data_IF_148167822290
#
_entry.id   IF_148167822290
#
_cell.length_a   1.000
_cell.length_b   1.000
_cell.length_c   1.000
_cell.angle_alpha   90.00
_cell.angle_beta   90.00
_cell.angle_gamma   90.00
#
_symmetry.space_group_name_H-M   'P 1'
#
loop_
_entity.id
_entity.type
_entity.pdbx_description
1 polymer ?
#
# COMPACT_ATOMS: atom_id res chain seq x y z
N UNK A 1 11.89 -8.73 24.02
CA UNK A 1 11.47 -8.38 22.64
C UNK A 1 12.21 -7.53 21.85
N UNK A 2 12.16 -7.33 20.90
CA UNK A 2 12.50 -6.41 19.83
C UNK A 2 11.52 -6.25 18.99
N UNK A 3 11.39 -4.35 18.81
CA UNK A 3 10.57 -4.18 17.35
C UNK A 3 11.30 -3.10 16.54
N UNK A 4 10.48 -3.15 15.70
CA UNK A 4 11.20 -2.21 14.92
C UNK A 4 9.71 -1.32 14.69
N UNK A 5 10.17 -0.01 14.54
CA UNK A 5 8.96 0.83 14.00
C UNK A 5 9.41 1.38 13.07
N UNK A 6 9.05 1.88 12.31
CA UNK A 6 8.38 2.79 11.00
C UNK A 6 8.08 4.05 11.16
N UNK A 7 7.87 5.09 11.39
CA UNK A 7 7.17 5.88 10.89
C UNK A 7 7.37 6.91 9.62
N UNK A 8 5.71 7.13 9.51
CA UNK A 8 5.25 7.75 8.16
C UNK A 8 5.92 9.70 7.90
N UNK A 9 5.84 10.25 6.78
CA UNK A 9 5.86 11.49 6.79
C UNK A 9 4.88 12.55 7.58
N UNK A 10 3.92 12.05 7.31
CA UNK A 10 2.79 12.51 8.73
C UNK A 10 3.35 12.42 10.31
N UNK A 11 3.60 11.87 10.51
CA UNK A 11 4.36 11.92 11.69
C UNK A 11 5.32 12.40 12.32
N UNK A 12 5.86 12.91 10.93
CA UNK A 12 7.58 13.50 11.05
C UNK A 12 7.63 14.87 10.44
N UNK A 13 6.91 15.36 9.93
CA UNK A 13 6.45 16.65 9.32
C UNK A 13 7.19 17.63 9.74
N UNK A 14 7.12 17.97 11.32
CA UNK A 14 7.59 18.88 12.16
C UNK A 14 8.07 18.30 13.76
N UNK A 15 8.93 19.60 13.98
CA UNK A 15 9.57 19.31 15.72
C UNK A 15 8.22 18.67 16.71
N UNK A 16 7.20 19.70 16.86
CA UNK A 16 6.32 19.01 17.40
C UNK A 16 5.70 17.05 17.20
N UNK A 17 5.60 16.79 15.62
CA UNK A 17 5.39 15.49 15.64
C UNK A 17 6.78 14.93 15.69
N UNK A 18 7.58 14.83 15.59
CA UNK A 18 9.17 14.66 16.13
C UNK A 18 9.39 13.93 17.54
N UNK A 19 9.01 15.61 18.12
CA UNK A 19 8.77 14.89 19.90
C UNK A 19 7.35 13.60 20.15
N UNK A 20 6.31 14.06 19.48
CA UNK A 20 5.29 12.74 19.75
C UNK A 20 6.04 11.30 19.63
N UNK A 21 6.80 11.41 18.11
CA UNK A 21 7.42 9.89 17.92
C UNK A 21 8.61 9.84 18.84
N UNK A 22 9.28 10.75 19.22
CA UNK A 22 10.24 9.93 20.37
C UNK A 22 9.48 9.72 21.69
N UNK A 23 8.70 10.50 22.19
CA UNK A 23 8.17 10.28 23.45
C UNK A 23 7.36 8.64 23.26
N UNK A 24 6.86 7.93 22.20
CA UNK A 24 6.62 6.90 21.50
C UNK A 24 7.84 6.20 21.78
N UNK A 25 8.84 6.00 21.03
CA UNK A 25 9.98 5.36 21.30
C UNK A 25 11.00 5.13 22.72
N UNK A 26 10.68 6.28 23.48
CA UNK A 26 11.02 6.57 24.54
C UNK A 26 9.73 5.36 25.70
N UNK A 27 8.79 5.30 25.36
CA UNK A 27 8.04 4.48 26.46
C UNK A 27 7.98 3.01 25.87
N UNK A 28 8.76 3.16 25.63
CA UNK A 28 8.96 1.10 24.70
C UNK A 28 10.21 0.69 24.84
N UNK A 29 11.27 0.61 25.67
CA UNK A 29 12.39 0.25 25.33
C UNK A 29 12.72 -0.60 24.25
N UNK A 30 11.85 -1.51 23.90
CA UNK A 30 11.74 -3.00 23.39
C UNK A 30 11.99 -1.80 21.43
N UNK A 31 11.55 -0.82 21.67
CA UNK A 31 11.32 -0.18 20.01
C UNK A 31 12.46 0.38 19.85
N UNK A 32 13.85 -0.23 19.35
CA UNK A 32 15.10 -0.52 19.27
C UNK A 32 15.42 -0.20 17.82
N UNK A 33 14.77 -0.61 16.86
CA UNK A 33 15.46 0.01 15.52
C UNK A 33 14.25 0.88 14.66
N UNK A 34 14.47 2.14 13.97
CA UNK A 34 13.84 3.03 13.98
C UNK A 34 13.96 3.42 12.53
N UNK A 35 12.79 3.52 11.56
CA UNK A 35 12.65 3.68 10.21
C UNK A 35 12.04 5.19 9.76
N UNK A 36 12.74 5.95 9.72
CA UNK A 36 12.29 7.23 9.28
C UNK A 36 11.60 7.36 8.09
N UNK A 37 10.44 7.68 7.43
CA UNK A 37 10.06 8.49 6.26
C UNK A 37 10.85 9.90 6.26
N UNK A 38 10.72 10.43 4.86
CA UNK A 38 10.86 12.19 4.77
C UNK A 38 9.99 12.90 5.18
N UNK A 39 9.97 14.30 5.93
CA UNK A 39 8.80 14.88 6.08
C UNK A 39 7.52 14.89 5.56
N UNK A 40 6.64 14.37 5.71
CA UNK A 40 5.37 15.07 4.94
C UNK A 40 4.71 16.38 5.12
N UNK A 41 3.56 16.88 4.69
CA UNK A 41 2.76 17.84 4.87
C UNK A 41 1.88 18.10 6.26
N UNK A 42 2.47 19.52 6.80
CA UNK A 42 2.34 19.73 7.65
C UNK A 42 0.91 20.67 7.90
N UNK A 43 -0.24 20.82 6.90
CA UNK A 43 -1.38 21.13 6.61
C UNK A 43 -1.59 20.38 4.83
N UNK A 44 -2.99 20.71 4.76
CA UNK A 44 -3.61 20.03 3.55
C UNK A 44 -3.03 20.44 2.60
N UNK A 45 -3.03 21.76 2.32
CA UNK A 45 -2.27 22.46 0.88
C UNK A 45 -0.18 22.21 1.33
N UNK A 46 0.24 22.01 1.75
CA UNK A 46 1.76 22.19 1.83
C UNK A 46 2.03 20.73 1.32
N UNK A 47 3.66 21.21 0.95
CA UNK A 47 4.32 20.06 -0.04
C UNK A 47 4.85 19.24 0.51
N UNK A 48 5.37 18.02 0.11
CA UNK A 48 6.24 16.88 0.74
C UNK A 48 7.41 17.36 0.46
N UNK A 49 8.43 16.74 1.33
CA UNK A 49 9.68 17.21 1.36
C UNK A 49 10.28 16.50 -0.33
N UNK A 50 9.90 15.11 -0.14
CA UNK A 50 10.07 14.53 -1.24
C UNK A 50 9.57 15.05 -2.74
N UNK A 51 8.23 15.64 -3.00
CA UNK A 51 8.01 16.08 -4.05
C UNK A 51 8.92 17.83 -4.45
N UNK A 52 9.30 18.16 -3.43
CA UNK A 52 10.28 19.32 -3.36
C UNK A 52 11.61 19.05 -3.63
N UNK A 53 11.98 17.77 -3.61
CA UNK A 53 13.23 17.22 -4.14
C UNK A 53 13.23 17.33 -5.46
N UNK A 54 12.07 16.28 -5.93
CA UNK A 54 12.03 15.68 -7.11
C UNK A 54 12.07 17.41 -7.68
N UNK A 55 10.84 18.27 -7.74
CA UNK A 55 10.81 19.94 -8.51
C UNK A 55 12.29 20.25 -8.24
N UNK A 56 13.26 20.17 -7.25
CA UNK A 56 14.15 20.93 -7.50
C UNK A 56 15.37 20.15 -8.78
N UNK A 57 15.16 19.05 -8.03
CA UNK A 57 16.06 18.01 -9.27
C UNK A 57 15.82 18.37 -10.82
N UNK A 58 14.78 18.78 -10.93
CA UNK A 58 13.87 18.63 -12.67
C UNK A 58 14.77 19.94 -13.11
N UNK A 59 14.57 20.89 -12.14
CA UNK A 59 15.75 22.08 -12.78
C UNK A 59 16.47 21.96 -12.57
N UNK A 60 17.61 21.00 -11.75
CA UNK A 60 19.27 21.26 -11.94
C UNK A 60 18.99 20.03 -13.31
N UNK A 61 18.72 19.23 -13.45
CA UNK A 61 18.52 18.79 -14.69
C UNK A 61 18.24 19.46 -16.08
N UNK A 62 17.35 20.52 -16.06
CA UNK A 62 17.27 21.19 -17.19
C UNK A 62 18.38 22.06 -16.94
N UNK A 63 19.24 22.22 -16.82
CA UNK A 63 20.10 23.55 -16.48
C UNK A 63 19.37 24.76 -16.08
N UNK A 64 18.74 24.78 -14.99
CA UNK A 64 17.76 25.96 -14.37
C UNK A 64 18.67 26.16 -13.03
N UNK A 65 18.66 27.21 -12.52
CA UNK A 65 18.98 27.95 -11.17
C UNK A 65 17.54 27.03 -10.20
N UNK A 66 18.45 26.19 -9.38
CA UNK A 66 17.48 25.20 -8.03
C UNK A 66 17.88 25.83 -6.72
N UNK A 67 19.04 27.01 -6.87
CA UNK A 67 19.33 27.56 -5.62
C UNK A 67 18.33 27.85 -4.48
N UNK A 68 17.01 28.33 -5.02
CA UNK A 68 15.71 28.92 -4.25
C UNK A 68 15.19 27.34 -3.47
N UNK A 69 14.84 26.33 -4.49
CA UNK A 69 13.80 25.53 -4.64
C UNK A 69 14.91 24.47 -3.34
N UNK A 70 16.62 24.77 -3.23
CA UNK A 70 17.00 23.81 -2.57
C UNK A 70 17.08 24.97 -0.54
N UNK A 71 17.12 26.19 -1.21
CA UNK A 71 16.94 26.80 0.69
C UNK A 71 15.58 26.40 0.91
N UNK A 72 14.55 26.45 0.58
CA UNK A 72 12.89 26.26 0.94
C UNK A 72 13.41 24.77 1.32
N UNK A 73 14.04 23.91 0.63
CA UNK A 73 14.06 22.78 1.55
C UNK A 73 15.08 22.63 2.91
N UNK A 74 16.09 23.30 2.29
CA UNK A 74 16.93 23.70 3.92
C UNK A 74 16.14 24.29 4.89
N UNK A 75 15.22 24.92 4.35
CA UNK A 75 14.79 25.92 5.80
C UNK A 75 13.89 25.19 6.48
N UNK A 76 13.26 23.95 5.65
CA UNK A 76 11.64 22.97 6.14
C UNK A 76 12.70 21.80 7.34
N UNK A 77 14.15 21.62 6.64
CA UNK A 77 15.01 20.88 7.88
C UNK A 77 15.09 21.85 9.24
N UNK A 78 15.92 23.22 8.92
CA UNK A 78 16.33 23.71 9.91
C UNK A 78 15.25 24.02 10.58
N UNK A 79 13.89 24.08 10.36
CA UNK A 79 12.65 24.71 11.29
C UNK A 79 12.61 23.45 12.53
N UNK A 80 12.57 22.00 11.54
CA UNK A 80 12.68 20.84 12.64
C UNK A 80 13.79 21.26 13.60
N UNK A 81 15.33 20.77 13.25
CA UNK A 81 16.31 21.15 14.18
C UNK A 81 16.33 22.46 14.83
N UNK A 82 16.12 23.60 15.20
CA UNK A 82 15.55 24.42 15.88
C UNK A 82 14.88 24.29 16.66
N UNK A 83 13.28 23.92 15.93
CA UNK A 83 12.08 23.32 17.07
C UNK A 83 12.61 22.34 17.72
N UNK A 84 13.67 21.45 17.76
CA UNK A 84 14.18 20.41 18.75
C UNK A 84 15.24 20.84 19.73
N UNK A 85 15.59 22.10 19.26
CA UNK A 85 16.83 22.19 20.32
C UNK A 85 18.18 21.86 19.78
N UNK A 86 18.37 21.31 19.04
CA UNK A 86 19.51 20.66 17.90
C UNK A 86 20.59 21.46 17.70
N UNK A 87 21.91 21.24 18.27
CA UNK A 87 22.80 21.40 17.47
C UNK A 87 23.67 21.45 16.26
N UNK A 88 22.72 20.03 15.48
CA UNK A 88 22.85 19.72 14.08
C UNK A 88 23.29 20.47 12.91
N UNK A 89 24.16 20.74 12.33
CA UNK A 89 23.86 21.35 10.91
C UNK A 89 24.06 20.22 10.12
N UNK A 90 23.47 20.34 9.10
CA UNK A 90 23.38 19.94 7.76
C UNK A 90 23.88 20.41 6.36
N UNK A 91 24.67 21.49 6.76
CA UNK A 91 25.17 22.17 5.61
C UNK A 91 26.37 21.44 5.08
N UNK A 92 27.04 20.13 5.23
CA UNK A 92 27.80 19.64 4.64
C UNK A 92 26.99 18.71 3.67
N UNK A 93 25.59 18.25 4.06
CA UNK A 93 24.96 17.24 3.47
C UNK A 93 24.68 17.92 2.33
N UNK A 94 23.45 19.43 2.30
CA UNK A 94 23.09 20.23 1.33
C UNK A 94 24.36 21.03 0.24
N UNK A 95 25.25 20.72 0.80
CA UNK A 95 26.49 21.15 -0.18
C UNK A 95 26.70 19.77 -1.41
N UNK A 96 27.08 18.74 -0.22
CA UNK A 96 26.91 17.24 -1.13
C UNK A 96 25.89 17.29 -2.10
N UNK A 97 24.40 17.57 -1.55
CA UNK A 97 23.24 17.60 -2.58
C UNK A 97 23.33 18.44 -3.63
N UNK A 98 23.77 19.59 -3.14
CA UNK A 98 24.10 20.41 -4.43
C UNK A 98 25.16 20.36 -5.53
N UNK A 99 26.46 19.28 -5.34
CA UNK A 99 27.24 19.17 -6.03
C UNK A 99 26.32 18.21 -7.13
N UNK A 100 25.81 16.71 -6.53
CA UNK A 100 25.33 15.86 -6.73
C UNK A 100 23.88 16.07 -7.84
N UNK A 101 23.10 16.97 -7.53
CA UNK A 101 22.25 17.45 -8.41
C UNK A 101 22.77 18.23 -9.98
N UNK A 102 24.35 19.21 -9.42
CA UNK A 102 24.83 19.85 -10.89
C UNK A 102 25.58 18.47 -11.33
N UNK A 103 25.77 17.74 -10.92
CA UNK A 103 26.45 15.97 -11.48
C UNK A 103 25.24 15.44 -12.35
N UNK A 104 23.89 16.00 -11.77
CA UNK A 104 23.01 14.96 -12.81
C UNK A 104 22.42 13.52 -11.94
N UNK A 105 22.84 13.31 -10.87
CA UNK A 105 23.04 12.30 -10.04
C UNK A 105 21.69 10.85 -9.95
N UNK A 106 20.47 11.57 -10.56
CA UNK A 106 19.19 10.92 -11.45
C UNK A 106 18.26 11.09 -9.67
N UNK A 107 17.18 11.29 -10.01
CA UNK A 107 15.84 11.09 -9.51
C UNK A 107 15.61 10.31 -8.23
N UNK A 108 16.33 8.79 -8.12
CA UNK A 108 16.21 8.07 -7.09
C UNK A 108 17.17 9.15 -5.97
N UNK A 109 18.29 9.04 -6.44
CA UNK A 109 19.19 9.74 -5.18
C UNK A 109 18.86 11.12 -5.00
N UNK A 110 17.48 12.14 -5.73
CA UNK A 110 17.50 13.25 -5.18
C UNK A 110 15.74 13.41 -4.35
N UNK A 111 15.63 11.87 -4.45
CA UNK A 111 14.17 11.26 -3.96
C UNK A 111 14.63 10.76 -2.60
N UNK A 112 15.72 10.27 -2.65
CA UNK A 112 16.01 9.14 -0.72
C UNK A 112 16.70 10.72 -0.15
N UNK A 113 17.26 11.46 -0.65
CA UNK A 113 17.79 12.63 0.38
C UNK A 113 16.86 13.00 1.22
N UNK A 114 15.47 12.97 1.17
CA UNK A 114 14.49 13.33 2.15
C UNK A 114 14.43 12.45 3.24
N UNK A 115 14.52 11.23 2.80
CA UNK A 115 14.40 10.12 4.66
C UNK A 115 15.80 10.34 4.99
N UNK A 116 17.14 10.33 3.75
CA UNK A 116 18.65 10.25 4.77
C UNK A 116 18.67 11.78 5.74
N UNK A 117 18.10 12.78 5.29
CA UNK A 117 18.37 13.84 5.86
C UNK A 117 17.54 13.63 7.25
N UNK A 118 16.43 13.20 7.12
CA UNK A 118 15.42 12.93 8.66
C UNK A 118 16.13 11.91 9.46
N UNK A 119 16.77 11.14 8.78
CA UNK A 119 16.97 9.80 9.35
C UNK A 119 18.50 10.53 10.65
N UNK A 120 19.05 11.69 9.69
CA UNK A 120 20.43 12.16 10.57
C UNK A 120 19.27 13.12 11.44
N UNK A 121 18.71 13.56 11.30
CA UNK A 121 17.74 14.52 12.78
C UNK A 121 17.51 13.40 13.66
N UNK A 122 16.59 12.53 13.29
CA UNK A 122 16.24 11.58 14.00
C UNK A 122 17.00 11.15 15.14
N UNK A 123 18.62 10.74 14.47
CA UNK A 123 19.29 10.02 14.99
C UNK A 123 19.92 10.72 16.07
N UNK A 124 20.56 11.96 15.36
CA UNK A 124 20.62 12.97 16.89
C UNK A 124 20.20 13.26 17.85
N UNK A 125 18.93 12.93 17.49
CA UNK A 125 17.69 13.50 18.42
C UNK A 125 17.63 12.34 19.65
N UNK A 126 17.32 11.03 18.98
CA UNK A 126 17.25 9.97 19.55
C UNK A 126 18.83 9.77 20.53
N UNK A 127 20.04 9.86 19.86
CA UNK A 127 20.75 9.40 20.72
C UNK A 127 21.31 8.38 20.15
N UNK A 128 20.93 7.96 18.41
CA UNK A 128 20.97 6.66 18.37
C UNK A 128 22.04 6.44 16.67
N UNK A 129 22.50 5.39 16.77
CA UNK A 129 23.24 5.23 15.86
C UNK A 129 22.61 5.41 14.25
N UNK A 130 23.48 6.32 13.65
CA UNK A 130 22.72 6.78 12.19
C UNK A 130 23.47 5.34 10.73
N UNK A 131 22.22 5.08 10.49
CA UNK A 131 23.12 4.12 9.16
C UNK A 131 22.43 4.15 8.23
N UNK A 132 23.38 4.28 7.21
CA UNK A 132 22.92 5.07 6.44
C UNK A 132 22.17 3.59 4.95
N UNK A 133 20.97 3.43 4.11
CA UNK A 133 20.22 2.48 3.84
C UNK A 133 21.05 1.96 2.68
N UNK A 134 21.55 3.35 1.76
CA UNK A 134 22.27 2.63 0.68
C UNK A 134 23.69 1.99 1.15
N UNK A 135 24.24 1.79 2.35
CA UNK A 135 25.26 0.68 2.41
C UNK A 135 24.87 -0.64 2.68
N UNK A 136 23.30 -0.41 3.35
CA UNK A 136 23.16 -2.32 4.01
C UNK A 136 21.92 -2.43 3.01
N UNK A 137 21.14 -1.94 2.07
CA UNK A 137 19.81 -2.29 1.38
C UNK A 137 20.84 -2.58 -0.09
N UNK A 138 20.09 -3.49 -0.42
CA UNK A 138 20.86 -4.01 -2.10
C UNK A 138 19.66 -4.21 -2.97
N UNK A 139 20.08 -3.55 -4.67
CA UNK A 139 19.22 -3.98 -5.60
C UNK A 139 20.09 -4.07 -6.69
N UNK A 140 19.35 -5.82 -7.63
CA UNK A 140 20.25 -6.18 -8.49
C UNK A 140 20.93 -5.76 -9.47
N UNK A 141 21.30 -6.28 -10.28
CA UNK A 141 21.44 -5.58 -12.01
C UNK A 141 19.95 -4.78 -12.46
N UNK A 142 18.82 -5.69 -12.38
CA UNK A 142 17.95 -5.40 -12.98
C UNK A 142 16.84 -4.15 -12.48
N UNK A 143 17.17 -3.90 -11.01
CA UNK A 143 16.46 -3.32 -10.73
C UNK A 143 15.42 -3.45 -9.21
N UNK A 144 15.68 -4.63 -8.83
CA UNK A 144 15.22 -5.64 -8.35
C UNK A 144 15.43 -5.73 -6.85
N UNK A 145 14.75 -5.73 -5.72
CA UNK A 145 14.64 -5.89 -4.63
C UNK A 145 15.75 -7.14 -4.12
N UNK A 146 17.18 -6.96 -4.09
CA UNK A 146 17.84 -8.45 -3.24
C UNK A 146 17.69 -8.73 -1.74
N UNK A 147 16.58 -9.22 -1.60
CA UNK A 147 16.45 -9.61 -0.34
C UNK A 147 17.22 -10.79 0.47
N UNK A 148 17.90 -11.42 -0.12
CA UNK A 148 19.25 -12.51 0.36
C UNK A 148 20.58 -11.91 0.90
N UNK A 149 21.03 -10.82 -0.05
CA UNK A 149 22.15 -10.28 0.03
C UNK A 149 22.11 -9.18 0.86
N UNK A 150 20.71 -8.28 1.47
CA UNK A 150 20.26 -7.16 2.01
C UNK A 150 20.23 -7.60 3.44
N UNK A 151 19.44 -9.02 3.31
CA UNK A 151 19.03 -9.47 4.81
C UNK A 151 20.13 -10.11 5.87
N UNK A 152 21.57 -10.15 4.81
CA UNK A 152 22.85 -10.41 5.25
C UNK A 152 23.51 -9.47 5.75
N UNK A 153 23.77 -8.37 5.18
CA UNK A 153 24.81 -7.41 5.17
C UNK A 153 24.02 -6.56 6.40
N UNK A 154 22.63 -6.33 6.05
CA UNK A 154 21.76 -5.50 7.52
C UNK A 154 22.01 -6.41 8.68
N UNK A 155 21.89 -7.83 8.56
CA UNK A 155 21.61 -8.54 9.95
C UNK A 155 23.26 -8.65 10.61
N UNK A 156 24.44 -8.41 9.67
CA UNK A 156 25.54 -8.29 10.42
C UNK A 156 25.57 -6.89 10.90
N UNK A 157 25.40 -5.72 10.09
CA UNK A 157 25.56 -4.96 10.58
C UNK A 157 24.52 -4.01 11.76
N UNK A 158 23.48 -4.85 12.29
CA UNK A 158 23.08 -4.82 13.21
C UNK A 158 23.27 -5.67 14.01
N UNK A 159 23.84 -6.57 13.72
CA UNK A 159 23.88 -7.66 15.09
C UNK A 159 25.14 -7.12 16.52
N UNK A 160 24.23 -7.35 17.94
CA UNK A 160 24.86 -7.00 18.76
C UNK A 160 24.59 -5.58 19.08
N UNK A 161 23.86 -4.08 18.13
CA UNK A 161 23.66 -2.96 17.95
C UNK A 161 21.98 -2.70 19.42
N UNK A 162 21.83 -2.31 20.46
CA UNK A 162 21.68 -2.16 20.67
C UNK A 162 20.00 -0.92 20.59
N UNK A 163 20.34 -0.25 19.63
CA UNK A 163 19.68 0.99 18.97
C UNK A 163 20.04 1.47 17.68
N UNK A 164 19.30 1.63 16.52
CA UNK A 164 19.78 2.07 14.85
C UNK A 164 18.90 3.02 14.25
N UNK A 165 18.71 4.10 13.79
CA UNK A 165 18.31 4.58 12.58
C UNK A 165 18.81 4.40 11.39
N UNK A 166 17.36 3.73 10.42
CA UNK A 166 18.11 3.59 9.36
C UNK A 166 16.80 3.73 8.57
N UNK A 167 17.14 5.15 7.72
CA UNK A 167 16.11 6.15 6.66
C UNK A 167 15.41 4.84 5.84
N UNK A 168 14.42 5.36 5.29
CA UNK A 168 13.06 4.52 4.53
C UNK A 168 13.30 4.49 3.53
N UNK A 169 12.74 3.80 2.44
CA UNK A 169 12.76 4.09 0.68
C UNK A 169 13.85 3.95 0.09
N UNK A 170 14.96 3.95 0.52
CA UNK A 170 16.08 2.96 -0.59
C UNK A 170 17.07 2.47 -0.75
N UNK A 171 17.87 2.21 -0.98
CA UNK A 171 19.42 1.49 -0.78
C UNK A 171 20.02 1.72 -2.59
N UNK A 172 20.74 0.93 -2.51
CA UNK A 172 21.51 1.18 -3.49
C UNK A 172 22.02 -0.15 -4.41
N UNK A 173 22.62 -0.12 -5.66
CA UNK A 173 22.91 -0.93 -6.55
C UNK A 173 24.25 -1.71 -5.72
N UNK A 174 25.13 -2.48 -6.27
CA UNK A 174 26.88 -2.68 -5.89
C UNK A 174 27.73 -1.87 -6.18
N UNK A 175 27.65 -1.13 -7.17
CA UNK A 175 28.18 0.60 -7.45
C UNK A 175 27.79 1.78 -6.55
N UNK A 176 27.21 1.62 -5.99
CA UNK A 176 26.61 2.74 -4.75
C UNK A 176 25.85 3.60 -5.59
N UNK A 177 25.35 3.49 -6.86
CA UNK A 177 24.10 4.47 -7.17
C UNK A 177 22.78 3.91 -6.38
N UNK A 178 22.36 5.09 -6.14
CA UNK A 178 21.35 5.23 -4.80
C UNK A 178 19.91 4.92 -6.20
N UNK A 179 19.31 3.71 -5.48
CA UNK A 179 17.61 3.31 -6.04
C UNK A 179 16.67 3.33 -5.06
N UNK A 180 15.41 3.73 -5.28
CA UNK A 180 14.70 3.71 -4.56
C UNK A 180 13.35 2.80 -4.95
N UNK A 181 12.62 2.21 -4.05
CA UNK A 181 10.94 1.77 -3.83
C UNK A 181 10.65 2.65 -4.73
N UNK A 182 9.65 1.78 -5.52
CA UNK A 182 8.77 2.19 -6.36
C UNK A 182 7.23 2.91 -5.91
N UNK A 183 6.72 2.32 -4.45
CA UNK A 183 5.82 3.24 -3.62
C UNK A 183 5.81 2.04 -2.02
N UNK A 184 5.36 2.95 -0.96
CA UNK A 184 5.25 2.19 -0.16
C UNK A 184 6.76 2.41 0.86
N UNK A 185 7.94 2.97 -0.06
CA UNK A 185 9.48 2.27 0.52
C UNK A 185 10.07 2.36 1.78
N UNK A 186 9.27 3.12 2.80
CA UNK A 186 9.74 3.63 3.71
C UNK A 186 8.69 1.87 4.49
N UNK A 187 8.00 1.58 4.26
CA UNK A 187 7.00 0.44 5.09
C UNK A 187 7.75 -1.05 4.22
N UNK A 188 8.36 -0.67 3.18
CA UNK A 188 9.24 -1.62 2.76
C UNK A 188 10.41 -1.89 3.19
N UNK A 189 11.15 -0.61 4.12
CA UNK A 189 12.15 -0.81 5.10
C UNK A 189 12.37 -1.21 5.78
N UNK A 190 10.95 -0.91 6.66
CA UNK A 190 10.61 -1.14 7.82
C UNK A 190 10.59 -2.45 8.27
N UNK A 191 9.80 -3.31 6.99
CA UNK A 191 9.94 -5.18 7.18
C UNK A 191 11.15 -5.53 6.97
N UNK A 192 11.84 -5.10 5.96
CA UNK A 192 13.40 -5.49 5.78
C UNK A 192 14.15 -5.50 6.83
N UNK A 193 14.09 -3.92 7.86
CA UNK A 193 14.57 -4.30 8.73
C UNK A 193 14.34 -4.68 9.84
N UNK A 194 12.89 -5.68 9.97
CA UNK A 194 11.97 -6.53 11.32
C UNK A 194 12.73 -7.68 10.44
N UNK A 195 12.77 -8.09 9.24
CA UNK A 195 13.23 -9.53 8.91
C UNK A 195 14.71 -9.67 9.24
N UNK A 196 15.78 -8.86 9.48
CA UNK A 196 17.29 -8.57 8.93
C UNK A 196 17.53 -8.60 10.58
N UNK A 197 17.04 -8.36 11.51
CA UNK A 197 17.12 -8.24 12.83
C UNK A 197 16.52 -8.99 13.66
N UNK A 198 15.42 -10.14 13.11
CA UNK A 198 14.26 -10.77 13.88
C UNK A 198 13.54 -10.61 15.12
N UNK A 199 12.74 -9.37 14.14
CA UNK A 199 11.93 -8.53 15.13
C UNK A 199 10.80 -9.61 15.36
N UNK A 200 10.33 -9.45 16.74
CA UNK A 200 9.06 -9.83 17.37
C UNK A 200 8.03 -9.49 16.80
N UNK A 201 8.10 -7.85 16.63
CA UNK A 201 7.09 -7.02 16.05
C UNK A 201 7.46 -5.75 15.24
N UNK A 202 6.80 -6.17 13.75
CA UNK A 202 6.89 -4.57 13.45
C UNK A 202 5.72 -3.60 13.66
N UNK A 203 6.32 -2.06 14.32
CA UNK A 203 4.95 -1.50 14.11
C UNK A 203 5.21 -0.51 12.82
N UNK A 204 4.38 -0.22 12.32
CA UNK A 204 3.97 0.84 10.95
C UNK A 204 3.19 1.72 12.01
N UNK A 205 3.87 3.26 11.90
CA UNK A 205 2.95 4.30 12.98
C UNK A 205 2.68 5.40 11.69
N UNK A 206 1.28 6.00 11.69
CA UNK A 206 0.76 6.27 10.60
C UNK A 206 -0.18 7.51 11.28
N UNK A 207 -0.98 8.32 10.72
CA UNK A 207 -1.88 8.93 11.15
C UNK A 207 -3.39 8.62 10.99
N UNK A 208 -3.51 7.00 11.23
CA UNK A 208 -4.50 6.32 11.36
C UNK A 208 -4.40 5.49 12.05
N UNK A 209 -5.66 5.31 12.57
CA UNK A 209 -5.23 3.75 13.83
C UNK A 209 -5.58 2.73 13.95
N UNK A 210 -5.68 2.31 12.28
CA UNK A 210 -5.61 0.93 11.80
C UNK A 210 -6.37 0.96 10.86
N UNK A 211 -6.87 -0.20 9.93
CA UNK A 211 -7.60 -0.63 9.34
C UNK A 211 -8.87 -0.39 9.74
N UNK A 212 -9.92 0.25 8.90
CA UNK A 212 -11.49 0.17 8.96
C UNK A 212 -12.33 -0.80 8.28
N UNK A 213 -13.49 -1.43 8.72
CA UNK A 213 -14.43 -2.18 8.17
C UNK A 213 -15.00 -1.57 7.32
N UNK A 214 -15.22 -0.54 6.56
CA UNK A 214 -15.63 0.39 5.11
C UNK A 214 -14.96 1.46 4.99
N UNK A 215 -14.91 1.94 3.95
CA UNK A 215 -14.64 3.30 3.66
C UNK A 215 -14.95 4.67 4.92
N UNK A 216 -14.60 4.91 4.97
CA UNK A 216 -15.08 6.47 6.23
C UNK A 216 -15.57 7.73 5.89
N UNK A 217 -15.13 7.46 4.01
CA UNK A 217 -15.95 8.63 3.13
C UNK A 217 -17.56 8.25 2.82
N UNK A 218 -17.64 6.72 3.04
CA UNK A 218 -18.75 6.49 2.75
C UNK A 218 -19.53 6.09 3.98
N UNK A 219 -19.13 5.90 5.19
CA UNK A 219 -19.93 5.14 6.42
C UNK A 219 -18.91 6.21 7.37
N UNK A 220 -20.25 6.75 8.05
CA UNK A 220 -19.56 7.73 9.34
C UNK A 220 -18.93 7.02 10.34
N UNK A 221 -18.00 7.21 10.32
CA UNK A 221 -17.25 6.29 11.53
C UNK A 221 -17.22 5.04 12.20
N UNK A 222 -16.72 4.27 11.23
CA UNK A 222 -16.88 2.63 10.71
C UNK A 222 -15.94 2.40 12.02
N UNK A 223 -16.40 1.32 12.41
CA UNK A 223 -15.98 0.31 13.31
C UNK A 223 -14.19 -0.15 12.95
N UNK A 224 -13.48 -0.14 13.62
CA UNK A 224 -12.19 -0.02 13.35
C UNK A 224 -11.80 -2.28 13.28
N UNK A 225 -10.92 -2.47 12.78
CA UNK A 225 -10.27 -4.10 12.58
C UNK A 225 -8.98 -4.66 13.58
N UNK A 226 -9.34 -5.28 14.66
CA UNK A 226 -8.50 -5.47 15.49
C UNK A 226 -7.51 -6.13 15.02
N UNK A 227 -8.04 -7.34 14.10
CA UNK A 227 -6.82 -8.53 13.83
C UNK A 227 -7.59 -8.65 12.51
N UNK A 228 -5.94 -8.62 10.97
CA UNK A 228 -6.49 -8.98 9.68
C UNK A 228 -5.24 -10.08 9.45
N UNK A 229 -5.99 -10.72 8.76
CA UNK A 229 -4.69 -11.81 8.35
C UNK A 229 -3.87 -11.35 6.92
N UNK A 230 -2.84 -11.64 6.37
CA UNK A 230 -2.07 -11.23 5.59
C UNK A 230 -3.33 -11.85 3.88
N UNK A 231 -3.96 -12.67 4.12
CA UNK A 231 -5.04 -13.17 2.58
C UNK A 231 -5.89 -12.04 2.73
N UNK A 232 -6.71 -11.84 3.96
CA UNK A 232 -7.82 -10.69 3.88
C UNK A 232 -7.40 -9.70 3.67
N UNK A 233 -6.11 -8.95 4.08
CA UNK A 233 -4.82 -7.78 4.01
C UNK A 233 -5.31 -7.71 2.25
N UNK A 234 -4.92 -8.46 1.22
CA UNK A 234 -4.55 -8.74 0.04
C UNK A 234 -5.78 -8.14 -0.58
N UNK A 235 -6.97 -9.03 0.11
CA UNK A 235 -8.40 -9.09 -0.71
C UNK A 235 -8.65 -7.49 -0.35
N UNK A 236 -8.61 -6.48 0.53
CA UNK A 236 -9.08 -5.28 0.86
C UNK A 236 -8.45 -4.81 -0.06
N UNK A 237 -7.00 -4.51 0.06
CA UNK A 237 -6.19 -3.53 -0.60
C UNK A 237 -6.14 -3.50 -2.15
N UNK A 238 -6.74 -4.73 -2.78
CA UNK A 238 -6.28 -4.68 -4.00
C UNK A 238 -7.72 -4.52 -4.56
N UNK A 239 -9.00 -4.12 -3.67
CA UNK A 239 -10.34 -3.36 -3.77
C UNK A 239 -9.94 -2.12 -3.24
N UNK A 240 -8.98 -1.27 -3.21
CA UNK A 240 -8.61 -0.14 -2.67
C UNK A 240 -8.66 0.44 -1.04
N UNK A 241 -9.01 -0.51 0.25
CA UNK A 241 -8.78 -0.31 1.23
C UNK A 241 -7.06 -0.16 1.60
N UNK A 242 -6.20 1.01 1.12
CA UNK A 242 -5.01 0.32 1.38
C UNK A 242 -4.33 1.32 2.45
N UNK A 243 -4.17 1.05 3.40
CA UNK A 243 -2.98 1.76 4.64
C UNK A 243 -1.43 1.35 4.24
N UNK A 244 -1.37 0.26 3.92
CA UNK A 244 -0.40 -0.19 3.82
C UNK A 244 0.20 -1.00 2.88
N UNK A 245 0.92 -0.49 2.07
CA UNK A 245 1.30 -1.21 0.71
C UNK A 245 1.47 -2.74 0.55
N UNK A 246 1.09 -3.53 -0.27
CA UNK A 246 0.92 -5.43 -0.32
C UNK A 246 2.43 -5.45 -0.79
N UNK A 247 3.46 -4.75 -0.61
CA UNK A 247 5.03 -5.23 -0.84
C UNK A 247 5.95 -5.17 0.77
N UNK A 248 4.99 -4.01 1.14
CA UNK A 248 5.70 -3.96 2.62
C UNK A 248 5.72 -5.47 3.53
N UNK A 249 4.70 -6.21 3.01
CA UNK A 249 4.47 -7.28 3.62
C UNK A 249 5.51 -8.33 3.58
N UNK A 250 5.67 -8.68 2.23
CA UNK A 250 6.64 -9.89 1.97
C UNK A 250 7.65 -10.54 2.55
N UNK A 251 8.55 -9.01 3.47
CA UNK A 251 9.81 -9.67 3.99
C UNK A 251 9.32 -10.27 5.47
N UNK A 252 8.45 -9.79 6.18
CA UNK A 252 7.88 -10.15 7.50
C UNK A 252 7.27 -10.82 7.27
N UNK A 253 6.05 -11.41 6.10
CA UNK A 253 5.48 -12.75 6.19
C UNK A 253 6.00 -13.87 6.18
N UNK A 254 7.55 -14.12 5.50
CA UNK A 254 8.52 -15.20 5.02
C UNK A 254 8.80 -15.66 6.57
N UNK A 255 9.28 -14.95 7.45
CA UNK A 255 9.70 -15.27 8.63
C UNK A 255 8.22 -15.14 9.64
N UNK A 256 7.23 -14.96 9.20
CA UNK A 256 5.79 -14.99 10.22
C UNK A 256 6.33 -14.05 11.32
N UNK A 257 6.68 -12.75 11.31
CA UNK A 257 6.76 -11.29 11.99
C UNK A 257 5.51 -10.62 11.68
N UNK A 258 4.43 -10.56 12.99
CA UNK A 258 3.44 -9.75 12.81
C UNK A 258 3.57 -8.43 12.52
N UNK A 259 2.39 -7.69 11.81
CA UNK A 259 2.47 -6.07 11.95
C UNK A 259 1.92 -5.50 12.46
N UNK A 260 2.17 -4.49 13.21
CA UNK A 260 1.34 -3.68 14.15
C UNK A 260 0.91 -2.29 13.41
N UNK A 261 0.00 -1.80 12.47
CA UNK A 261 -0.49 -0.60 12.25
C UNK A 261 -1.32 0.08 13.48
N UNK A 262 -0.11 1.63 13.61
CA UNK A 262 -0.71 2.23 14.69
C UNK A 262 -0.79 3.81 14.10
N UNK A 263 -1.45 4.60 15.60
CA UNK A 263 -1.77 6.00 14.99
C UNK A 263 -0.75 7.12 15.72
N UNK A 264 0.06 7.84 14.98
CA UNK A 264 0.80 8.03 16.30
C UNK A 264 0.84 9.36 16.92
N UNK A 265 -0.75 10.10 16.57
CA UNK A 265 -1.71 10.82 16.78
C UNK A 265 -2.88 10.37 17.64
N UNK A 266 -2.59 9.03 18.36
CA UNK A 266 -3.43 8.14 19.24
C UNK A 266 -2.82 7.03 19.58
N UNK A 267 -1.32 7.19 20.39
CA UNK A 267 -0.84 6.07 19.89
C UNK A 267 -1.25 5.42 21.85
N UNK A 268 -2.08 5.29 22.06
CA UNK A 268 -3.25 4.84 23.02
C UNK A 268 -4.01 3.35 22.92
N UNK A 269 -4.19 3.82 21.33
CA UNK A 269 -5.16 3.12 20.38
C UNK A 269 -4.41 1.87 19.83
N UNK A 270 -5.12 0.66 20.12
CA UNK A 270 -3.82 -0.49 19.64
C UNK A 270 -3.33 -0.69 18.32
N UNK A 271 -4.62 -0.19 17.67
CA UNK A 271 -4.31 -0.15 16.11
C UNK A 271 -4.97 -1.51 15.38
N UNK A 272 -4.43 -2.07 13.75
CA UNK A 272 -4.62 -3.19 13.30
C UNK A 272 -3.45 -4.11 13.58
N UNK A 273 -3.73 -5.43 13.90
CA UNK A 273 -2.61 -6.31 13.81
C UNK A 273 -2.76 -6.94 12.33
N UNK A 274 -1.84 -7.38 12.35
CA UNK A 274 -1.29 -8.02 10.90
C UNK A 274 -0.84 -9.71 10.76
N UNK A 275 -1.53 -10.46 10.90
CA UNK A 275 -0.79 -11.81 10.94
C UNK A 275 -1.02 -12.54 9.90
N UNK A 276 0.03 -14.13 9.87
CA UNK A 276 -0.34 -14.98 9.27
C UNK A 276 -1.21 -15.59 9.10
N UNK A 277 -1.62 -16.08 10.25
CA UNK A 277 -3.40 -16.94 10.56
C UNK A 277 -3.17 -16.93 12.18
N UNK A 278 -4.47 -16.80 12.77
CA UNK A 278 -5.10 -16.45 13.70
C UNK A 278 -6.01 -17.35 14.13
N UNK A 279 -6.34 -18.02 15.55
CA UNK A 279 -7.50 -18.66 15.75
C UNK A 279 -8.49 -17.91 16.50
N UNK A 280 -8.36 -16.64 16.89
CA UNK A 280 -9.39 -15.54 17.54
C UNK A 280 -10.55 -15.34 16.19
N UNK A 281 -11.72 -15.50 16.94
CA UNK A 281 -13.09 -15.46 16.12
C UNK A 281 -13.06 -14.09 16.12
N UNK A 282 -13.15 -13.36 14.70
CA UNK A 282 -13.63 -11.91 14.65
C UNK A 282 -14.89 -11.57 15.08
N UNK A 283 -14.66 -10.40 15.33
CA UNK A 283 -16.18 -9.98 16.06
C UNK A 283 -17.17 -9.99 15.18
N UNK A 284 -16.97 -9.79 14.10
CA UNK A 284 -17.96 -10.28 12.96
C UNK A 284 -17.69 -10.91 12.19
N UNK A 285 -18.63 -11.38 11.36
CA UNK A 285 -18.19 -12.62 10.50
C UNK A 285 -18.02 -12.01 9.31
N UNK A 286 -17.55 -10.63 8.77
CA UNK A 286 -16.89 -10.14 8.05
C UNK A 286 -15.78 -9.32 8.46
N UNK A 287 -14.91 -9.34 7.92
CA UNK A 287 -13.34 -8.53 8.71
C UNK A 287 -13.63 -7.09 8.06
N UNK A 288 -13.93 -6.89 6.51
CA UNK A 288 -13.75 -5.86 5.55
C UNK A 288 -14.77 -5.79 4.82
N UNK A 289 -15.12 -4.51 3.70
CA UNK A 289 -15.58 -3.82 2.73
C UNK A 289 -15.01 -3.08 2.19
N UNK A 290 -14.95 -3.82 0.99
CA UNK A 290 -13.90 -2.57 -0.11
C UNK A 290 -14.25 -2.70 -1.35
N UNK A 291 -14.24 -1.19 -2.31
CA UNK A 291 -14.86 -1.60 -3.55
C UNK A 291 -14.03 -0.32 -4.52
N UNK A 292 -14.62 -0.35 -5.89
CA UNK A 292 -14.15 0.41 -6.75
C UNK A 292 -15.20 0.28 -7.35
N UNK A 293 -14.81 1.93 -8.49
CA UNK A 293 -15.74 1.84 -9.43
C UNK A 293 -15.02 2.19 -11.06
N UNK A 294 -15.71 2.30 -11.84
CA UNK A 294 -14.69 2.45 -13.01
C UNK A 294 -14.20 1.21 -13.83
N UNK A 295 -15.46 0.07 -13.67
CA UNK A 295 -15.05 -1.02 -14.39
C UNK A 295 -16.43 -0.97 -15.79
N UNK A 296 -15.98 -2.03 -16.85
CA UNK A 296 -16.78 -2.76 -17.23
C UNK A 296 -16.87 -3.71 -18.22
N UNK A 297 -18.24 -4.28 -18.38
CA UNK A 297 -18.23 -5.96 -18.18
C UNK A 297 -17.97 -6.24 -20.04
N UNK A 298 -17.56 -7.01 -20.57
CA UNK A 298 -17.10 -7.57 -21.77
C UNK A 298 -18.04 -8.38 -21.84
N UNK A 299 -19.39 -8.45 -21.96
CA UNK A 299 -20.09 -10.43 -22.03
C UNK A 299 -20.01 -10.54 -23.72
N UNK A 300 -19.49 -11.80 -23.87
CA UNK A 300 -19.25 -12.82 -24.82
C UNK A 300 -19.97 -14.02 -24.89
N UNK A 301 -20.76 -13.71 -26.02
CA UNK A 301 -22.28 -15.20 -26.01
C UNK A 301 -21.49 -16.14 -27.52
N UNK A 302 -21.64 -17.08 -27.37
CA UNK A 302 -21.28 -18.61 -28.19
C UNK A 302 -22.04 -19.60 -27.78
N UNK A 303 -23.14 -19.93 -28.75
CA UNK A 303 -23.47 -21.57 -28.72
C UNK A 303 -22.94 -22.67 -28.65
N UNK A 304 -22.91 -23.23 -27.98
CA UNK A 304 -22.18 -24.68 -27.56
C UNK A 304 -20.50 -23.83 -27.02
N UNK A 305 -20.73 -23.03 -26.35
CA UNK A 305 -19.36 -22.24 -25.82
C UNK A 305 -18.62 -23.49 -24.85
N UNK A 306 -19.44 -24.29 -23.86
CA UNK A 306 -18.71 -25.05 -22.94
C UNK A 306 -18.30 -26.48 -23.83
N UNK A 307 -18.31 -26.68 -25.08
CA UNK A 307 -17.78 -27.60 -26.08
C UNK A 307 -16.37 -27.39 -26.83
N UNK A 308 -16.10 -26.11 -26.61
CA UNK A 308 -15.18 -25.47 -27.50
C UNK A 308 -13.97 -25.78 -26.42
N UNK A 309 -13.12 -26.38 -26.39
CA UNK A 309 -12.23 -26.25 -25.86
C UNK A 309 -11.23 -25.40 -26.35
N UNK A 310 -10.42 -24.68 -25.02
CA UNK A 310 -9.92 -23.10 -25.37
C UNK A 310 -9.86 -22.50 -25.39
N UNK A 311 -11.77 -22.11 -25.85
CA UNK A 311 -12.51 -20.70 -26.13
C UNK A 311 -11.92 -19.65 -24.89
N UNK A 312 -11.84 -19.75 -23.29
CA UNK A 312 -11.76 -18.86 -22.93
C UNK A 312 -10.14 -18.46 -22.77
N UNK A 313 -9.09 -18.92 -23.57
CA UNK A 313 -7.62 -18.93 -23.80
C UNK A 313 -7.55 -17.92 -24.63
N UNK A 314 -8.42 -18.45 -25.97
CA UNK A 314 -8.26 -17.43 -27.37
C UNK A 314 -9.46 -15.39 -26.69
N UNK A 315 -10.49 -16.07 -25.59
CA UNK A 315 -10.90 -14.19 -25.35
C UNK A 315 -9.41 -14.08 -24.65
N UNK A 316 -9.43 -14.07 -23.87
CA UNK A 316 -8.10 -13.89 -22.67
C UNK A 316 -6.89 -13.32 -23.78
N UNK A 317 -6.44 -13.94 -24.50
CA UNK A 317 -5.54 -13.63 -25.39
C UNK A 317 -5.92 -12.60 -26.09
N UNK A 318 -7.13 -12.23 -26.94
CA UNK A 318 -7.62 -10.91 -26.63
C UNK A 318 -6.67 -9.18 -26.17
N UNK A 319 -7.54 -9.62 -24.73
CA UNK A 319 -7.07 -8.67 -23.95
C UNK A 319 -5.59 -8.41 -23.87
N UNK A 320 -4.66 -9.44 -23.32
CA UNK A 320 -3.59 -10.55 -23.52
C UNK A 320 -3.07 -8.98 -24.47
N UNK A 321 -3.15 -9.65 -25.86
CA UNK A 321 -2.37 -8.88 -26.85
C UNK A 321 -2.41 -7.23 -26.87
N UNK A 322 -3.49 -6.83 -26.36
CA UNK A 322 -3.45 -5.58 -26.29
C UNK A 322 -3.16 -4.57 -25.10
N UNK A 323 -2.41 -5.26 -23.69
CA UNK A 323 -1.85 -5.13 -22.86
C UNK A 323 -2.86 -5.03 -21.09
N UNK A 324 -4.14 -5.92 -21.65
CA UNK A 324 -5.55 -4.81 -20.51
C UNK A 324 -5.27 -6.72 -19.48
N UNK A 325 -4.92 -6.02 -18.33
CA UNK A 325 -5.45 -7.22 -16.99
C UNK A 325 -7.25 -7.52 -16.80
N UNK A 326 -7.83 -8.52 -16.68
CA UNK A 326 -8.77 -8.50 -16.60
C UNK A 326 -9.01 -8.70 -14.92
N UNK A 327 -9.89 -8.41 -14.30
CA UNK A 327 -10.61 -8.47 -12.87
C UNK A 327 -10.98 -10.17 -12.46
N UNK A 328 -12.42 -9.97 -13.13
CA UNK A 328 -12.61 -12.00 -12.95
C UNK A 328 -13.64 -11.90 -14.10
N UNK A 329 -13.89 -13.11 -14.64
CA UNK A 329 -14.01 -13.88 -15.74
C UNK A 329 -15.11 -14.96 -14.94
N UNK A 330 -16.60 -14.46 -14.71
CA UNK A 330 -17.33 -15.48 -14.40
C UNK A 330 -17.91 -15.85 -16.11
N UNK A 331 -18.07 -17.26 -16.18
CA UNK A 331 -18.55 -17.86 -17.65
C UNK A 331 -19.57 -18.36 -16.98
N UNK A 332 -20.84 -18.81 -17.87
CA UNK A 332 -21.53 -19.77 -17.73
C UNK A 332 -21.70 -20.73 -19.05
N UNK A 333 -23.01 -21.51 -19.67
CA UNK A 333 -22.45 -22.54 -20.59
C UNK A 333 -22.55 -21.92 -22.17
N UNK A 334 -23.30 -20.79 -22.31
CA UNK A 334 -23.12 -20.14 -23.23
C UNK A 334 -22.47 -19.04 -23.47
N UNK A 335 -21.76 -18.89 -22.01
CA UNK A 335 -21.39 -16.99 -22.08
C UNK A 335 -19.95 -16.81 -21.33
N UNK A 336 -19.45 -15.77 -21.43
CA UNK A 336 -18.23 -15.42 -20.62
C UNK A 336 -18.39 -14.08 -20.52
N UNK A 337 -18.07 -13.58 -19.56
CA UNK A 337 -17.87 -12.23 -19.67
C UNK A 337 -16.69 -11.57 -18.75
N UNK A 338 -15.84 -10.87 -19.36
CA UNK A 338 -14.39 -10.12 -19.11
C UNK A 338 -14.67 -9.09 -17.84
N UNK A 339 -14.26 -9.03 -16.68
CA UNK A 339 -14.45 -7.74 -16.31
C UNK A 339 -13.28 -6.70 -16.08
N UNK A 340 -12.92 -5.28 -17.05
CA UNK A 340 -11.62 -5.13 -16.85
C UNK A 340 -11.69 -3.63 -16.45
N UNK A 341 -10.86 -3.07 -16.36
CA UNK A 341 -10.57 -1.29 -16.09
C UNK A 341 -10.96 -0.74 -17.05
N UNK A 342 -12.18 0.30 -16.96
CA UNK A 342 -13.02 0.88 -18.10
C UNK A 342 -11.79 2.17 -18.69
N UNK A 343 -11.33 2.45 -18.00
CA UNK A 343 -10.45 3.21 -18.55
C UNK A 343 -9.06 2.81 -19.18
N UNK A 344 -8.75 1.65 -19.36
CA UNK A 344 -7.78 0.64 -19.84
C UNK A 344 -8.46 0.23 -21.08
N UNK A 345 -9.59 -0.26 -21.22
CA UNK A 345 -10.20 -0.92 -21.98
C UNK A 345 -10.84 0.32 -22.92
N UNK A 346 -11.59 1.28 -22.87
CA UNK A 346 -11.94 2.68 -23.72
C UNK A 346 -11.64 2.74 -24.91
N UNK A 347 -10.15 3.03 -24.80
CA UNK A 347 -9.22 3.58 -26.30
C UNK A 347 -9.05 2.66 -26.85
N UNK A 348 -9.08 1.44 -26.55
CA UNK A 348 -8.48 -0.28 -27.47
C UNK A 348 -9.81 -1.11 -27.67
N UNK A 349 -10.99 -0.62 -26.98
CA UNK A 349 -12.64 -1.51 -27.18
C UNK A 349 -12.44 -2.59 -28.72
N UNK A 350 -12.24 -1.08 -29.77
CA UNK A 350 -12.68 -1.74 -31.27
C UNK A 350 -11.99 -2.79 -31.28
N UNK A 351 -10.45 -2.53 -31.19
CA UNK A 351 -9.18 -3.85 -31.59
C UNK A 351 -9.45 -4.77 -31.12
N UNK A 352 -9.34 -4.63 -29.28
CA UNK A 352 -10.01 -5.89 -28.52
C UNK A 352 -11.33 -6.94 -28.95
N UNK A 353 -12.19 -6.19 -29.26
CA UNK A 353 -13.52 -6.76 -29.86
C UNK A 353 -13.32 -7.57 -31.33
N UNK A 354 -11.99 -6.67 -32.23
CA UNK A 354 -12.07 -7.13 -33.37
C UNK A 354 -10.95 -8.12 -33.54
N UNK A 355 -10.15 -8.89 -32.28
CA UNK A 355 -9.78 -9.95 -32.23
C UNK A 355 -10.12 -10.54 -31.28
N UNK A 356 -11.29 -10.77 -30.56
CA UNK A 356 -11.90 -11.60 -29.86
C UNK A 356 -12.79 -12.30 -31.22
N UNK A 357 -13.73 -11.62 -31.73
CA UNK A 357 -14.10 -12.23 -33.11
C UNK A 357 -13.38 -12.95 -34.10
N UNK A 358 -11.87 -12.26 -34.02
CA UNK A 358 -10.85 -13.50 -35.32
C UNK A 358 -10.63 -14.76 -34.32
N UNK A 359 -10.12 -14.58 -33.13
CA UNK A 359 -9.49 -15.42 -32.31
C UNK A 359 -10.63 -16.85 -31.74
N UNK A 360 -12.49 -15.91 -31.60
CA UNK A 360 -12.73 -17.05 -30.66
C UNK A 360 -14.37 -16.94 -31.40
N UNK A 361 -14.76 -16.32 -32.65
CA UNK A 361 -15.52 -16.78 -33.25
C UNK A 361 -16.97 -16.39 -32.53
N UNK A 362 -17.36 -15.55 -31.86
CA UNK A 362 -18.57 -15.28 -31.10
C UNK A 362 -19.70 -14.83 -31.82
N UNK A 363 -20.64 -15.78 -31.01
CA UNK A 363 -22.35 -15.19 -32.51
C UNK A 363 -22.48 -14.00 -31.78
N UNK A 364 -22.44 -13.20 -30.02
CA UNK A 364 -22.17 -11.82 -30.09
C UNK A 364 -21.45 -11.01 -28.79
N UNK A 365 -21.15 -9.92 -29.01
CA UNK A 365 -20.20 -9.23 -28.00
C UNK A 365 -21.15 -7.72 -27.82
N UNK A 366 -21.80 -7.92 -25.80
CA UNK A 366 -22.20 -6.55 -25.21
C UNK A 366 -21.45 -6.02 -24.33
N UNK A 367 -21.21 -4.61 -24.63
CA UNK A 367 -20.24 -4.08 -23.40
C UNK A 367 -21.16 -3.14 -22.55
N UNK A 368 -20.91 -3.60 -21.23
CA UNK A 368 -21.30 -2.91 -20.32
C UNK A 368 -20.85 -2.05 -18.92
N UNK A 369 -21.04 -0.63 -19.27
CA UNK A 369 -19.99 0.50 -19.32
C UNK A 369 -20.23 0.73 -17.52
N UNK A 370 -19.40 1.51 -16.69
CA UNK A 370 -20.27 2.44 -15.64
C UNK A 370 -20.60 1.46 -14.42
N UNK A 371 -19.42 0.10 -14.20
CA UNK A 371 -19.35 -0.71 -12.98
C UNK A 371 -18.83 -0.19 -11.97
N UNK A 372 -18.95 -0.87 -10.63
CA UNK A 372 -18.42 -0.93 -9.52
C UNK A 372 -18.13 -2.48 -9.40
N UNK A 373 -16.81 -2.95 -8.22
CA UNK A 373 -17.02 -3.89 -8.28
C UNK A 373 -16.45 -4.01 -6.20
N UNK A 374 -17.18 -4.63 -5.43
CA UNK A 374 -17.26 -4.40 -3.99
C UNK A 374 -16.82 -5.96 -3.57
N UNK A 375 -15.97 -6.02 -2.73
CA UNK A 375 -15.48 -6.97 -1.79
C UNK A 375 -16.04 -6.88 -0.79
N UNK A 376 -16.35 -8.13 0.21
CA UNK A 376 -16.97 -8.89 1.08
C UNK A 376 -16.09 -9.73 1.69
N UNK A 377 -15.40 -9.04 2.61
CA UNK A 377 -13.61 -10.29 3.18
C UNK A 377 -14.18 -10.25 4.34
N UNK A 378 -13.73 -11.83 4.73
CA UNK A 378 -13.89 -12.36 5.99
C UNK A 378 -13.71 -13.65 6.40
N UNK A 379 -12.31 -14.39 7.34
CA UNK A 379 -12.58 -15.61 7.48
C UNK A 379 -13.23 -15.98 8.37
N UNK A 380 -14.42 -15.54 9.07
CA UNK A 380 -15.79 -15.98 9.34
C UNK A 380 -17.14 -16.35 8.22
N UNK A 381 -16.68 -15.75 7.22
CA UNK A 381 -17.67 -16.25 6.20
C UNK A 381 -17.50 -17.77 6.31
N UNK A 382 -16.57 -18.63 6.34
CA UNK A 382 -16.13 -19.79 5.92
C UNK A 382 -16.77 -20.84 7.00
N UNK A 383 -16.84 -20.24 8.35
CA UNK A 383 -17.70 -21.39 9.12
C UNK A 383 -19.26 -20.93 9.20
N UNK A 384 -19.64 -19.71 8.81
CA UNK A 384 -21.26 -18.85 8.84
C UNK A 384 -22.11 -19.26 8.22
N UNK A 385 -22.58 -20.12 8.51
CA UNK A 385 -23.77 -20.25 7.09
C UNK A 385 -25.06 -19.53 7.01
N UNK A 386 -25.01 -18.64 5.57
CA UNK A 386 -26.17 -17.74 5.32
C UNK A 386 -25.26 -16.38 4.79
N UNK A 387 -24.59 -16.24 5.26
CA UNK A 387 -23.59 -15.15 4.70
C UNK A 387 -24.02 -14.68 3.49
N UNK A 388 -23.73 -15.05 2.59
CA UNK A 388 -24.10 -14.56 0.66
C UNK A 388 -25.42 -14.57 1.06
N UNK A 389 -26.56 -14.95 1.27
CA UNK A 389 -27.82 -14.86 1.58
C UNK A 389 -28.39 -13.60 2.38
N UNK A 390 -27.58 -13.15 3.39
CA UNK A 390 -27.84 -12.06 4.32
C UNK A 390 -27.38 -10.55 3.53
N UNK A 391 -25.79 -10.89 2.38
CA UNK A 391 -25.55 -10.18 1.62
C UNK A 391 -26.38 -9.37 0.56
N UNK A 392 -26.84 -10.83 0.18
CA UNK A 392 -28.11 -10.31 -1.14
C UNK A 392 -29.42 -9.82 -0.67
N UNK A 393 -29.60 -10.24 0.76
CA UNK A 393 -30.72 -10.00 1.21
C UNK A 393 -30.83 -8.43 1.48
N UNK A 394 -29.75 -8.09 1.91
CA UNK A 394 -29.69 -6.60 2.49
C UNK A 394 -29.00 -5.81 0.84
N UNK A 395 -29.06 -6.00 -0.09
CA UNK A 395 -28.71 -5.50 -1.45
C UNK A 395 -29.62 -5.42 -1.97
N UNK A 396 -30.94 -6.47 -1.78
CA UNK A 396 -32.76 -6.07 -2.03
C UNK A 396 -33.02 -5.08 -1.58
N UNK A 397 -32.97 -5.37 -0.10
CA UNK A 397 -33.98 -4.24 1.04
C UNK A 397 -33.34 -2.68 0.20
N UNK A 398 -31.90 -2.38 -0.14
CA UNK A 398 -31.43 -1.21 -0.49
C UNK A 398 -31.91 -1.11 -2.14
N UNK A 399 -32.76 -1.70 -2.49
CA UNK A 399 -33.03 -1.84 -4.07
C UNK A 399 -31.92 -1.87 -5.31
N UNK A 400 -30.91 -2.36 -4.82
CA UNK A 400 -29.21 -2.24 -5.41
C UNK A 400 -29.47 -3.44 -6.49
N UNK A 401 -29.33 -3.72 -7.62
CA UNK A 401 -29.33 -4.39 -8.72
C UNK A 401 -27.80 -5.27 -9.06
N UNK A 402 -27.60 -6.37 -8.41
CA UNK A 402 -27.30 -7.49 -8.60
C UNK A 402 -26.45 -8.00 -9.87
N UNK A 403 -25.23 -6.94 -10.79
CA UNK A 403 -24.52 -7.31 -11.58
C UNK A 403 -23.29 -8.66 -12.03
N UNK A 404 -22.98 -9.10 -10.56
CA UNK A 404 -21.86 -9.78 -10.88
C UNK A 404 -21.76 -11.02 -9.71
N UNK A 405 -21.83 -11.75 -9.34
CA UNK A 405 -21.30 -12.23 -8.01
C UNK A 405 -19.74 -13.50 -8.49
N UNK A 406 -19.15 -13.22 -7.88
CA UNK A 406 -17.96 -14.37 -7.59
C UNK A 406 -17.66 -15.05 -6.41
N UNK A 407 -17.26 -16.02 -6.00
CA UNK A 407 -16.74 -16.31 -4.76
C UNK A 407 -16.21 -17.94 -5.15
N UNK A 408 -14.73 -17.43 -5.04
CA UNK A 408 -14.05 -18.39 -4.93
C UNK A 408 -13.63 -19.54 -4.00
N UNK A 409 -13.18 -20.78 -4.17
CA UNK A 409 -13.26 -21.60 -3.19
C UNK A 409 -12.90 -21.65 -1.89
N UNK A 410 -11.60 -20.37 -1.50
CA UNK A 410 -11.14 -20.25 -0.26
C UNK A 410 -11.92 -19.83 0.34
N UNK A 411 -13.52 -19.26 0.07
CA UNK A 411 -14.56 -18.69 1.35
C UNK A 411 -14.32 -17.14 1.58
N UNK A 412 -13.02 -16.55 1.11
CA UNK A 412 -12.66 -15.74 1.88
C UNK A 412 -13.52 -14.40 1.37
N UNK A 413 -13.50 -14.44 0.51
CA UNK A 413 -14.44 -13.14 -0.11
C UNK A 413 -15.41 -13.33 -0.96
N UNK A 414 -16.76 -12.37 -1.55
CA UNK A 414 -17.49 -12.22 -2.22
C UNK A 414 -16.92 -11.28 -3.34
N UNK A 415 -17.11 -11.16 -4.29
CA UNK A 415 -16.85 -10.16 -5.12
C UNK A 415 -18.31 -9.72 -5.93
N UNK A 416 -19.00 -8.24 -5.49
CA UNK A 416 -19.93 -8.29 -5.91
C UNK A 416 -19.95 -7.02 -7.19
N UNK A 417 -20.65 -7.05 -8.40
CA UNK A 417 -20.65 -6.08 -9.63
C UNK A 417 -22.16 -5.05 -9.48
N UNK A 418 -22.00 -4.46 -9.47
CA UNK A 418 -23.37 -3.02 -8.99
C UNK A 418 -23.01 -1.64 -9.92
N UNK A 419 -24.26 -1.52 -10.58
CA UNK A 419 -23.79 -0.02 -11.25
C UNK A 419 -23.07 0.95 -10.42
N UNK A 420 -22.35 1.95 -11.17
CA UNK A 420 -21.56 2.83 -10.20
C UNK A 420 -22.56 3.64 -9.78
N UNK A 421 -24.07 4.03 -10.03
CA UNK A 421 -24.97 4.54 -8.87
C UNK A 421 -25.07 4.38 -7.53
N UNK A 422 -25.45 2.60 -7.66
CA UNK A 422 -25.58 1.79 -6.48
C UNK A 422 -24.24 1.62 -5.32
N UNK A 423 -23.33 1.87 -5.86
CA UNK A 423 -22.19 1.74 -5.24
C UNK A 423 -21.87 1.81 -3.21
N UNK A 424 -22.30 2.86 -3.31
CA UNK A 424 -22.33 3.39 -1.80
C UNK A 424 -23.64 2.89 -1.45
N UNK A 425 -24.88 2.67 -1.73
CA UNK A 425 -25.71 2.33 -1.02
C UNK A 425 -25.71 1.02 -0.96
N UNK A 426 -24.82 0.17 -1.50
CA UNK A 426 -24.80 -1.11 -1.84
C UNK A 426 -23.66 -1.33 -0.60
N UNK A 427 -22.63 -0.83 -0.18
CA UNK A 427 -21.78 -0.87 0.78
C UNK A 427 -22.78 -0.13 2.16
N UNK A 428 -23.28 0.79 2.65
CA UNK A 428 -24.28 1.15 3.44
C UNK A 428 -24.83 -0.34 4.12
N UNK A 429 -25.78 -0.85 3.47
CA UNK A 429 -26.67 -1.82 3.27
C UNK A 429 -25.75 -2.91 3.96
N UNK A 430 -24.79 -3.36 3.15
CA UNK A 430 -23.66 -4.52 3.45
C UNK A 430 -23.41 -4.31 5.19
N UNK A 431 -22.69 -2.99 5.44
CA UNK A 431 -21.92 -2.82 6.84
C UNK A 431 -22.71 -2.96 7.83
N UNK A 432 -24.32 -2.48 7.34
CA UNK A 432 -25.26 -2.60 8.32
C UNK A 432 -25.88 -3.89 9.10
N UNK A 433 -25.77 -4.70 8.24
CA UNK A 433 -26.58 -5.93 8.31
C UNK A 433 -25.47 -6.68 9.02
N UNK A 434 -24.00 -6.41 8.70
CA UNK A 434 -22.81 -7.15 9.73
C UNK A 434 -22.59 -6.34 11.07
N UNK A 435 -22.31 -5.71 11.18
CA UNK A 435 -21.82 -4.35 11.79
C UNK A 435 -23.03 -3.96 12.79
N UNK A 436 -23.90 -3.66 12.58
CA UNK A 436 -24.79 -2.70 13.45
C UNK A 436 -26.17 -3.31 13.47
N UNK A 437 -26.91 -4.26 13.07
CA UNK A 437 -27.32 -5.15 13.03
C UNK A 437 -27.05 -6.69 13.89
N UNK A 438 -25.99 -6.65 13.49
CA UNK A 438 -24.96 -7.92 13.96
C UNK A 438 -26.07 -9.30 13.50
N UNK A 439 -26.34 -9.27 12.56
CA UNK A 439 -27.42 -10.81 11.88
C UNK A 439 -26.31 -11.70 11.58
#
# INVERSE_FOLDING_TARGET
>A
MKKVVKFGGSSLASAEQFRKVADIIHADAERRFVVPSAPGKRFSNDIKVTDMLYGCYDLAEAGKSFKKELQDIKERYQEIIDGLGLKLSLEEEFQTIEQNFKNKAGNNYAASRGEYLNGIIMADYLGYEFIDSAEVIRFDENGDFDSETTNEILGKRLQGKENAVIPGFYGAFADGTVKTFSRGGSDITGSIVARAVKADVYENWTDVSGFLIADPRIIENPQGIDTITYRELRELSYMGASVLHEDAIFPVRREGIPINIRNTNCPEASGTWIVESTCQKSKFVITGIAGKKGFCAVNIEKAMMNSEIGFGRKVLQAFEDYGISFEHVPSGIDTLTVFVHQDEFMDKEQKVVSAIHRLADPDSIDIEADLALIAVVGRGMKSTRGTAGRIFSALAHANVNVKMIDQGSSELNIIIGVANEDFEAAIKAIYDIFVVAQL
#
